data_IF_402377981674
#
_entry.id   IF_402377981674
#
_cell.length_a   1.000
_cell.length_b   1.000
_cell.length_c   1.000
_cell.angle_alpha   90.00
_cell.angle_beta   90.00
_cell.angle_gamma   90.00
#
_symmetry.space_group_name_H-M   'P 1'
#
loop_
_entity.id
_entity.type
_entity.pdbx_description
1 polymer ?
#
# COMPACT_ATOMS: atom_id res chain seq x y z
N UNK A 1 30.50 -24.96 -15.95
CA UNK A 1 29.87 -23.99 -16.61
C UNK A 1 30.06 -23.78 -18.34
N UNK A 2 29.58 -23.18 -19.18
CA UNK A 2 29.57 -23.45 -20.93
C UNK A 2 29.53 -22.34 -21.08
N UNK A 3 30.52 -22.63 -21.88
CA UNK A 3 31.12 -20.98 -23.49
C UNK A 3 29.95 -20.74 -23.82
N UNK A 4 29.18 -19.74 -24.34
CA UNK A 4 28.32 -19.63 -24.81
C UNK A 4 28.88 -19.04 -26.55
N UNK A 5 28.60 -19.97 -27.44
CA UNK A 5 29.36 -19.85 -29.10
C UNK A 5 27.61 -19.42 -29.92
N UNK A 6 27.62 -17.87 -29.84
CA UNK A 6 26.81 -18.02 -30.66
C UNK A 6 26.88 -18.19 -32.38
N UNK A 7 26.38 -18.42 -32.68
CA UNK A 7 25.93 -19.16 -34.38
C UNK A 7 25.30 -18.41 -35.37
N UNK A 8 25.33 -18.36 -36.83
CA UNK A 8 24.69 -17.84 -37.51
C UNK A 8 24.20 -16.59 -37.45
N UNK A 9 24.95 -15.63 -36.81
CA UNK A 9 24.73 -14.45 -36.94
C UNK A 9 25.24 -13.57 -38.35
N UNK A 10 24.63 -12.30 -39.32
CA UNK A 10 24.60 -11.74 -40.24
C UNK A 10 26.17 -10.90 -40.02
N UNK A 11 27.35 -10.85 -40.49
CA UNK A 11 28.35 -9.66 -40.49
C UNK A 11 27.49 -8.28 -40.06
N UNK A 12 26.79 -7.95 -40.59
CA UNK A 12 25.73 -6.46 -39.95
C UNK A 12 25.43 -6.56 -38.78
N UNK A 13 24.73 -7.66 -38.83
CA UNK A 13 24.12 -7.99 -37.12
C UNK A 13 25.04 -7.78 -36.30
N UNK A 14 26.55 -8.64 -36.63
CA UNK A 14 27.49 -8.51 -35.44
C UNK A 14 27.98 -7.17 -35.25
N UNK A 15 28.18 -6.17 -36.24
CA UNK A 15 28.71 -5.19 -36.34
C UNK A 15 27.58 -3.98 -35.51
N UNK A 16 26.46 -4.27 -35.59
CA UNK A 16 25.48 -3.55 -34.73
C UNK A 16 25.55 -4.33 -33.15
N UNK A 17 25.52 -5.27 -32.98
CA UNK A 17 25.91 -5.77 -31.38
C UNK A 17 27.44 -5.43 -30.71
N UNK A 18 28.17 -5.52 -31.77
CA UNK A 18 29.43 -4.90 -31.05
C UNK A 18 29.62 -3.29 -30.57
N UNK A 19 28.70 -2.98 -31.77
CA UNK A 19 28.33 -1.17 -31.77
C UNK A 19 27.87 -0.78 -30.36
N UNK A 20 26.51 -2.03 -30.12
CA UNK A 20 26.00 -1.63 -29.30
C UNK A 20 26.60 -1.65 -27.94
N UNK A 21 27.67 -2.71 -28.03
CA UNK A 21 28.37 -3.24 -26.89
C UNK A 21 29.31 -2.20 -26.64
N UNK A 22 30.48 -1.18 -27.07
CA UNK A 22 30.91 -0.51 -26.77
C UNK A 22 30.45 0.55 -26.82
N UNK A 23 29.25 1.46 -27.60
CA UNK A 23 27.88 2.46 -26.45
C UNK A 23 27.55 2.50 -25.06
N UNK A 24 27.36 1.12 -24.81
CA UNK A 24 26.77 0.44 -23.65
C UNK A 24 28.42 1.04 -22.44
N UNK A 25 29.46 0.60 -22.97
CA UNK A 25 31.05 1.27 -21.96
C UNK A 25 31.84 -0.16 -21.81
N UNK A 26 31.26 -1.41 -22.90
CA UNK A 26 31.68 -2.83 -22.47
C UNK A 26 32.82 -3.41 -23.74
N UNK A 27 33.23 -1.74 -24.85
CA UNK A 27 34.22 -2.64 -25.39
C UNK A 27 35.10 -3.34 -25.33
N UNK A 28 36.16 -3.70 -24.68
CA UNK A 28 36.71 -4.19 -24.48
C UNK A 28 36.70 -5.43 -23.19
N UNK A 29 35.32 -5.58 -22.92
CA UNK A 29 34.95 -6.79 -22.12
C UNK A 29 34.47 -8.34 -22.89
N UNK A 30 33.81 -9.62 -22.03
CA UNK A 30 33.53 -10.62 -22.86
C UNK A 30 32.28 -10.33 -23.07
N UNK A 31 31.82 -10.95 -24.37
CA UNK A 31 30.55 -10.58 -24.53
C UNK A 31 29.45 -10.90 -23.78
N UNK A 32 29.70 -12.38 -22.89
CA UNK A 32 29.37 -12.46 -21.14
C UNK A 32 29.05 -11.65 -20.32
N UNK A 33 29.91 -10.87 -20.06
CA UNK A 33 30.11 -9.67 -19.15
C UNK A 33 29.11 -8.21 -19.54
N UNK A 34 29.22 -8.39 -21.07
CA UNK A 34 28.09 -7.37 -21.42
C UNK A 34 26.70 -8.38 -21.55
N UNK A 35 26.68 -9.08 -21.95
CA UNK A 35 25.00 -9.76 -21.73
C UNK A 35 24.53 -9.74 -20.66
N UNK A 36 25.41 -10.49 -19.62
CA UNK A 36 25.23 -10.04 -18.37
C UNK A 36 25.43 -8.68 -17.88
N UNK A 37 25.56 -7.80 -18.10
CA UNK A 37 25.54 -6.24 -17.90
C UNK A 37 23.93 -5.73 -18.52
N UNK A 38 23.43 -6.36 -19.55
CA UNK A 38 22.28 -6.08 -20.08
C UNK A 38 20.95 -6.90 -19.62
N UNK A 39 21.30 -8.27 -18.96
CA UNK A 39 20.29 -9.18 -17.59
C UNK A 39 20.45 -8.73 -16.77
N UNK A 40 21.41 -7.78 -15.82
CA UNK A 40 21.45 -7.63 -14.69
C UNK A 40 20.53 -7.45 -13.98
N UNK A 41 19.36 -6.95 -14.59
CA UNK A 41 17.97 -6.57 -13.80
C UNK A 41 16.76 -7.57 -14.84
N UNK A 42 17.45 -8.72 -15.41
CA UNK A 42 16.30 -9.67 -16.13
C UNK A 42 16.73 -11.13 -15.22
N UNK A 43 15.86 -11.18 -14.38
CA UNK A 43 15.69 -12.58 -13.49
C UNK A 43 15.26 -13.77 -14.38
N UNK A 44 16.48 -14.40 -14.49
CA UNK A 44 16.02 -15.71 -15.95
C UNK A 44 15.02 -16.42 -15.58
N UNK A 45 15.11 -16.48 -14.22
CA UNK A 45 14.54 -17.14 -12.97
C UNK A 45 13.50 -16.72 -12.44
N UNK A 46 12.34 -17.18 -11.97
CA UNK A 46 10.70 -16.44 -11.72
C UNK A 46 11.27 -16.41 -9.53
N UNK A 47 11.70 -15.25 -9.16
CA UNK A 47 11.40 -15.08 -7.69
C UNK A 47 10.42 -15.38 -7.00
N UNK A 48 10.31 -15.95 -5.21
CA UNK A 48 9.66 -16.85 -4.93
C UNK A 48 8.36 -15.53 -4.68
N UNK A 49 8.90 -14.41 -4.70
CA UNK A 49 8.26 -13.71 -4.89
C UNK A 49 7.09 -12.88 -5.83
N UNK A 50 7.99 -13.20 -7.44
CA UNK A 50 7.26 -12.87 -8.94
C UNK A 50 5.70 -14.03 -8.58
N UNK A 51 6.29 -15.72 -8.18
CA UNK A 51 5.99 -16.62 -8.21
C UNK A 51 4.65 -16.51 -7.44
N UNK A 52 4.57 -15.78 -6.32
CA UNK A 52 3.67 -15.98 -5.55
C UNK A 52 2.56 -14.16 -5.66
N UNK A 53 3.26 -13.18 -6.40
CA UNK A 53 2.18 -12.64 -6.94
C UNK A 53 1.13 -13.04 -8.16
N UNK A 54 2.24 -13.82 -9.36
CA UNK A 54 1.38 -14.22 -10.43
C UNK A 54 -0.01 -14.91 -9.37
N UNK A 55 0.27 -16.16 -8.72
CA UNK A 55 -0.83 -16.73 -8.08
C UNK A 55 -1.82 -15.85 -7.91
N UNK A 56 -1.11 -15.14 -7.15
CA UNK A 56 -2.41 -13.73 -6.36
C UNK A 56 -2.91 -13.53 -7.30
N UNK A 57 -2.66 -12.66 -8.61
CA UNK A 57 -3.28 -12.11 -9.38
C UNK A 57 -3.89 -12.99 -10.06
N UNK A 58 -3.95 -14.41 -10.58
CA UNK A 58 -5.01 -15.23 -11.47
C UNK A 58 -5.92 -15.68 -10.71
N UNK A 59 -5.59 -15.86 -9.59
CA UNK A 59 -6.53 -16.22 -8.65
C UNK A 59 -7.39 -14.84 -8.72
N UNK A 60 -7.33 -13.33 -8.38
CA UNK A 60 -8.03 -12.44 -7.62
C UNK A 60 -8.49 -11.41 -8.72
N UNK A 61 -7.93 -11.60 -9.74
CA UNK A 61 -8.42 -10.70 -10.97
C UNK A 61 -9.90 -10.51 -11.50
N UNK A 62 -10.30 -12.59 -11.39
CA UNK A 62 -11.93 -12.02 -11.97
C UNK A 62 -12.59 -11.14 -10.78
N UNK A 63 -12.25 -11.07 -9.43
CA UNK A 63 -12.92 -10.87 -8.15
C UNK A 63 -12.82 -9.35 -8.65
N UNK A 64 -11.93 -8.47 -8.90
CA UNK A 64 -11.54 -7.14 -8.97
C UNK A 64 -12.01 -6.61 -10.03
N UNK A 65 -12.14 -7.25 -11.65
CA UNK A 65 -12.47 -6.60 -12.36
C UNK A 65 -14.43 -7.32 -11.88
N UNK A 66 -14.62 -7.72 -11.90
CA UNK A 66 -16.16 -7.68 -11.27
C UNK A 66 -16.45 -6.78 -9.93
N UNK A 67 -16.02 -6.61 -9.19
CA UNK A 67 -16.10 -5.76 -8.25
C UNK A 67 -16.01 -4.00 -9.04
N UNK A 68 -14.97 -4.11 -9.87
CA UNK A 68 -14.88 -2.98 -10.63
C UNK A 68 -16.10 -2.60 -11.17
N UNK A 69 -16.98 -3.95 -12.01
CA UNK A 69 -18.08 -3.34 -12.77
C UNK A 69 -19.50 -3.21 -11.92
N UNK A 70 -19.27 -3.76 -10.68
CA UNK A 70 -20.57 -3.75 -10.04
C UNK A 70 -20.86 -2.50 -9.00
N UNK A 71 -19.24 -1.76 -9.30
CA UNK A 71 -19.14 -0.39 -8.57
C UNK A 71 -18.92 0.91 -9.95
N UNK A 72 -19.31 0.23 -11.34
CA UNK A 72 -19.17 1.51 -11.94
C UNK A 72 -20.62 2.02 -12.22
N UNK A 73 -21.62 1.46 -11.58
CA UNK A 73 -22.69 2.36 -11.25
C UNK A 73 -22.86 3.61 -9.80
N UNK A 74 -22.39 2.88 -8.83
CA UNK A 74 -22.34 4.33 -7.79
C UNK A 74 -20.84 5.33 -8.60
N UNK A 75 -20.28 4.88 -9.03
CA UNK A 75 -18.75 5.58 -9.17
C UNK A 75 -19.59 6.68 -10.71
N UNK A 76 -20.00 6.20 -11.28
CA UNK A 76 -20.83 7.04 -12.58
C UNK A 76 -21.74 8.24 -12.24
N UNK A 77 -22.36 7.71 -10.85
CA UNK A 77 -23.57 7.77 -10.36
C UNK A 77 -23.74 9.57 -10.23
N UNK A 78 -24.70 10.34 -9.70
CA UNK A 78 -24.48 11.74 -9.96
C UNK A 78 -23.82 12.40 -8.59
N UNK A 79 -24.16 11.52 -7.57
CA UNK A 79 -23.85 11.55 -6.09
C UNK A 79 -21.80 11.25 -6.13
N UNK A 80 -21.80 10.82 -7.21
CA UNK A 80 -20.26 10.67 -6.80
C UNK A 80 -18.77 11.16 -6.75
N UNK A 81 -17.94 11.43 -6.27
CA UNK A 81 -16.86 11.87 -6.06
C UNK A 81 -15.74 11.28 -6.38
N UNK A 82 -14.95 11.79 -6.99
CA UNK A 82 -13.31 11.02 -7.32
C UNK A 82 -12.87 11.65 -6.13
N UNK A 83 -11.51 10.83 -5.74
CA UNK A 83 -10.43 11.38 -4.49
C UNK A 83 -10.07 12.56 -4.59
N UNK A 84 -9.53 13.18 -5.79
CA UNK A 84 -9.81 14.85 -6.15
C UNK A 84 -10.40 15.81 -5.35
N UNK A 85 -11.67 15.43 -5.14
CA UNK A 85 -13.34 16.39 -4.59
C UNK A 85 -12.77 16.14 -3.09
N UNK A 86 -11.74 15.32 -2.45
CA UNK A 86 -11.52 15.40 -0.87
C UNK A 86 -10.78 16.17 -0.59
N UNK A 87 -9.66 16.36 -1.80
CA UNK A 87 -9.21 18.26 -1.46
C UNK A 87 -9.84 19.12 -0.74
N UNK A 88 -10.91 19.57 -1.46
CA UNK A 88 -11.93 20.73 -1.63
C UNK A 88 -13.01 20.17 -0.34
N UNK A 89 -13.66 19.50 -0.27
CA UNK A 89 -14.15 19.31 1.27
C UNK A 89 -13.31 19.42 2.34
N UNK A 90 -12.25 19.41 2.06
CA UNK A 90 -11.27 19.17 3.32
C UNK A 90 -10.50 20.43 3.30
N UNK A 91 -10.61 21.55 2.63
CA UNK A 91 -9.97 22.23 1.92
C UNK A 91 -8.67 22.57 2.47
N UNK A 92 -8.05 21.61 2.18
CA UNK A 92 -6.56 21.54 2.27
C UNK A 92 -5.43 22.43 1.88
N UNK A 93 -4.83 23.22 2.68
CA UNK A 93 -4.04 24.36 2.04
C UNK A 93 -3.09 24.11 0.72
N UNK A 94 -3.13 24.57 0.00
CA UNK A 94 -1.97 24.64 -1.47
C UNK A 94 -0.78 24.13 -1.33
N UNK A 95 0.04 24.80 -0.21
CA UNK A 95 1.35 25.06 0.42
C UNK A 95 2.00 23.60 1.50
N UNK A 96 2.46 23.04 0.84
CA UNK A 96 2.97 21.27 2.13
C UNK A 96 3.66 22.14 3.08
N UNK A 97 4.00 21.98 4.15
CA UNK A 97 3.18 21.10 4.83
C UNK A 97 1.53 21.36 5.66
N UNK A 98 0.41 20.81 5.32
CA UNK A 98 -0.76 20.97 5.60
C UNK A 98 -0.67 20.61 7.15
N UNK A 99 -0.01 20.09 7.93
CA UNK A 99 -0.09 19.75 9.32
C UNK A 99 0.13 18.42 9.36
N UNK A 100 -0.10 17.58 10.65
CA UNK A 100 0.82 16.26 10.47
C UNK A 100 -0.92 15.39 10.73
N UNK A 101 0.08 14.22 10.45
CA UNK A 101 -0.95 12.82 9.98
C UNK A 101 -0.62 12.00 10.97
N UNK A 102 -1.77 11.14 11.26
CA UNK A 102 -1.29 9.71 12.06
C UNK A 102 -1.97 8.85 11.09
N UNK A 103 -1.85 7.78 10.42
CA UNK A 103 -1.84 6.64 9.59
C UNK A 103 -2.05 5.37 10.29
N UNK A 104 -3.00 4.68 10.67
CA UNK A 104 -3.68 3.67 11.41
C UNK A 104 -3.97 2.49 10.91
N UNK A 105 -3.29 1.90 10.99
CA UNK A 105 -3.15 -0.09 10.87
C UNK A 105 -4.43 -0.91 11.04
N UNK A 106 -4.14 -2.06 11.03
CA UNK A 106 -4.77 -2.97 12.07
C UNK A 106 -3.98 -3.81 12.67
N UNK A 107 -2.69 -3.83 12.85
CA UNK A 107 -1.79 -4.69 12.82
C UNK A 107 -1.62 -5.17 14.63
N UNK A 108 -1.05 -5.73 15.41
CA UNK A 108 -1.11 -6.37 16.47
C UNK A 108 -0.83 -5.17 17.19
N UNK A 109 0.60 -4.36 17.06
CA UNK A 109 0.74 -4.03 18.41
C UNK A 109 -0.12 -2.75 18.42
N UNK A 110 -1.03 -2.61 17.98
CA UNK A 110 -2.06 -1.57 18.54
C UNK A 110 -2.93 -1.98 20.17
N UNK A 111 -3.17 -2.96 20.14
CA UNK A 111 -3.44 -3.72 21.53
C UNK A 111 -1.72 -3.84 22.16
N UNK A 112 -1.24 -4.09 21.60
CA UNK A 112 0.69 -4.32 22.80
C UNK A 112 0.64 -2.96 23.24
N UNK A 113 0.66 -2.08 22.39
CA UNK A 113 1.05 -0.83 23.21
C UNK A 113 0.04 0.01 23.19
N UNK A 114 -1.52 -0.28 23.67
CA UNK A 114 -2.59 0.78 23.75
C UNK A 114 -2.64 1.35 22.97
N UNK A 115 -2.57 1.57 21.87
CA UNK A 115 -2.38 2.86 21.18
C UNK A 115 -3.71 3.44 20.78
N UNK A 116 -5.01 2.75 20.36
CA UNK A 116 -6.15 3.17 20.65
C UNK A 116 -6.36 3.79 21.70
N UNK A 117 -6.48 3.42 22.90
CA UNK A 117 -6.79 3.89 23.80
C UNK A 117 -5.96 5.23 24.56
N UNK A 118 -4.60 5.35 23.68
CA UNK A 118 -3.72 6.43 24.48
C UNK A 118 -4.61 7.79 22.92
N UNK A 119 -4.84 7.11 21.95
CA UNK A 119 -5.34 8.16 21.35
C UNK A 119 -6.33 9.25 21.69
N UNK A 120 -8.16 7.99 22.06
CA UNK A 120 -8.76 8.52 22.32
C UNK A 120 -8.54 9.44 23.59
N UNK A 121 -7.49 9.22 24.75
CA UNK A 121 -6.69 10.05 25.74
C UNK A 121 -6.48 11.42 25.53
N UNK A 122 -5.57 11.18 24.42
CA UNK A 122 -4.53 12.12 24.04
C UNK A 122 -4.32 12.74 22.73
N UNK A 123 -5.66 12.65 21.87
CA UNK A 123 -5.41 13.02 20.66
C UNK A 123 -5.41 14.34 20.35
N UNK A 124 -3.85 15.31 20.15
CA UNK A 124 -4.09 16.72 19.90
C UNK A 124 -5.14 17.32 18.86
N UNK A 125 -5.50 18.55 18.85
CA UNK A 125 -6.20 18.83 17.85
C UNK A 125 -5.42 18.77 16.84
N UNK A 126 -6.11 19.57 15.57
CA UNK A 126 -5.13 19.57 14.28
C UNK A 126 -4.58 18.12 13.31
N UNK A 127 -4.94 17.12 14.61
CA UNK A 127 -3.72 15.82 13.81
C UNK A 127 -4.95 15.07 13.15
N UNK A 128 -4.48 14.80 11.44
CA UNK A 128 -5.32 14.16 10.71
C UNK A 128 -5.27 12.71 11.14
N UNK A 129 -6.29 12.21 11.13
CA UNK A 129 -6.47 10.75 11.55
C UNK A 129 -6.95 9.59 10.13
N UNK A 130 -6.20 9.00 9.64
CA UNK A 130 -6.27 8.51 8.27
C UNK A 130 -5.99 6.65 8.70
N UNK A 131 -7.56 6.15 8.69
CA UNK A 131 -7.82 4.68 9.20
C UNK A 131 -7.36 3.94 7.85
N UNK A 132 -7.10 2.31 8.52
CA UNK A 132 -7.74 1.30 7.63
C UNK A 132 -9.36 0.80 7.80
N UNK A 133 -9.96 0.33 6.83
CA UNK A 133 -11.23 -0.21 7.21
C UNK A 133 -11.33 -0.66 8.16
N UNK A 134 -10.46 -1.84 8.92
CA UNK A 134 -9.87 -3.06 9.64
C UNK A 134 -10.35 -2.19 10.64
N UNK A 135 -9.71 -1.04 11.54
CA UNK A 135 -9.72 -0.69 12.50
C UNK A 135 -10.59 0.56 12.68
N UNK A 136 -11.40 0.73 11.88
CA UNK A 136 -12.66 1.56 12.04
C UNK A 136 -13.61 0.97 13.21
N UNK A 137 -14.07 0.00 13.02
CA UNK A 137 -15.52 -0.22 14.53
C UNK A 137 -14.31 0.01 15.76
N UNK A 138 -13.26 -0.56 15.71
CA UNK A 138 -12.18 -0.08 17.02
C UNK A 138 -12.44 1.42 17.79
N UNK A 139 -12.15 1.67 16.56
CA UNK A 139 -12.03 3.59 16.58
C UNK A 139 -12.90 3.73 17.62
N UNK A 140 -14.30 3.88 16.57
CA UNK A 140 -15.89 4.79 16.38
C UNK A 140 -16.38 4.08 18.40
N UNK A 141 -15.53 3.06 18.68
CA UNK A 141 -16.16 2.25 20.09
C UNK A 141 -15.21 3.25 21.07
N UNK A 142 -14.26 3.76 20.53
CA UNK A 142 -12.87 4.74 21.41
C UNK A 142 -14.02 6.17 21.34
N UNK A 143 -15.04 6.81 20.45
CA UNK A 143 -15.42 7.54 20.15
C UNK A 143 -14.69 8.40 19.57
N UNK A 144 -13.12 8.07 18.99
CA UNK A 144 -12.58 8.20 17.93
C UNK A 144 -12.91 8.35 16.67
N UNK A 145 -13.50 9.18 15.98
CA UNK A 145 -14.03 9.39 14.32
C UNK A 145 -12.63 9.61 13.71
N UNK A 146 -12.07 8.47 12.38
CA UNK A 146 -10.93 9.24 11.80
C UNK A 146 -11.49 9.99 10.62
N UNK A 147 -10.99 10.83 10.44
CA UNK A 147 -11.06 11.90 9.36
C UNK A 147 -11.01 11.00 7.84
N UNK A 148 -10.41 10.34 7.84
CA UNK A 148 -10.61 9.59 6.44
C UNK A 148 -9.94 8.10 6.37
N UNK A 149 -11.42 7.17 6.05
CA UNK A 149 -11.23 5.35 6.00
C UNK A 149 -10.57 5.18 4.85
N UNK A 150 -9.53 4.21 4.71
CA UNK A 150 -8.86 3.90 3.26
C UNK A 150 -9.51 2.33 3.53
N UNK A 151 -10.22 2.11 1.98
CA UNK A 151 -10.94 0.57 2.11
C UNK A 151 -10.52 0.38 0.48
N UNK A 152 -9.30 -0.39 0.22
CA UNK A 152 -8.71 -0.78 -1.32
C UNK A 152 -9.19 -2.20 -1.33
N UNK A 153 -9.37 -3.25 -0.39
CA UNK A 153 -9.16 -4.60 -0.67
C UNK A 153 -10.80 -5.66 -1.02
N UNK A 154 -10.78 -6.31 -2.24
CA UNK A 154 -12.00 -6.75 -3.07
C UNK A 154 -12.36 -7.98 -2.41
N UNK A 155 -12.21 -8.61 -1.16
CA UNK A 155 -12.68 -9.95 -0.92
C UNK A 155 -14.11 -9.18 -0.41
N UNK A 156 -15.18 -10.18 -0.53
CA UNK A 156 -16.50 -9.33 0.11
C UNK A 156 -16.70 -9.86 1.69
N UNK A 157 -16.33 -11.13 2.19
CA UNK A 157 -16.84 -11.56 3.65
C UNK A 157 -15.59 -11.08 4.62
N UNK A 158 -14.35 -10.65 4.04
CA UNK A 158 -13.16 -10.40 5.02
C UNK A 158 -13.67 -8.91 5.04
N UNK A 159 -14.07 -8.72 4.40
CA UNK A 159 -13.78 -6.26 4.40
C UNK A 159 -15.14 -6.12 4.76
N UNK A 160 -15.66 -6.91 4.62
CA UNK A 160 -17.93 -6.74 4.89
C UNK A 160 -17.52 -6.64 6.63
N UNK A 161 -16.53 -7.66 6.72
CA UNK A 161 -16.96 -7.70 8.38
C UNK A 161 -16.00 -6.61 9.29
N UNK A 162 -15.22 -5.40 8.94
CA UNK A 162 -14.76 -4.58 9.39
C UNK A 162 -15.56 -3.33 9.64
N UNK A 163 -16.39 -3.65 8.63
CA UNK A 163 -17.83 -2.77 8.89
C UNK A 163 -19.23 -2.67 8.58
N UNK A 164 -19.39 -4.04 9.80
CA UNK A 164 -20.64 -4.42 9.33
C UNK A 164 -20.91 -4.44 11.43
N UNK A 165 -20.98 -2.87 11.55
CA UNK A 165 -21.56 -2.85 13.36
C UNK A 165 -22.44 -1.98 13.02
N UNK A 166 -23.62 -1.54 14.16
CA UNK A 166 -24.19 -0.64 14.35
C UNK A 166 -23.54 0.81 14.23
N UNK A 167 -22.17 0.84 14.52
CA UNK A 167 -21.39 2.21 15.21
C UNK A 167 -21.50 3.16 13.55
N UNK A 168 -21.38 2.17 12.90
CA UNK A 168 -20.70 2.63 11.42
C UNK A 168 -22.32 3.34 11.36
N UNK A 169 -23.34 3.43 11.57
CA UNK A 169 -24.98 3.92 11.31
C UNK A 169 -24.71 5.23 11.80
N UNK A 170 -24.51 4.87 13.29
CA UNK A 170 -24.78 6.05 13.86
C UNK A 170 -23.19 7.23 14.27
N UNK A 171 -22.51 6.92 13.14
CA UNK A 171 -21.43 7.46 12.97
C UNK A 171 -21.00 8.23 11.44
N UNK A 172 -21.57 7.21 10.19
CA UNK A 172 -21.64 7.22 8.77
C UNK A 172 -21.66 8.63 8.07
N UNK A 173 -22.19 9.40 8.37
CA UNK A 173 -22.76 10.94 7.98
C UNK A 173 -21.67 11.82 8.01
N UNK A 174 -20.79 11.32 8.94
CA UNK A 174 -19.10 11.47 9.56
C UNK A 174 -18.14 11.96 8.76
N UNK A 175 -18.44 9.56 8.18
CA UNK A 175 -17.52 9.25 7.68
C UNK A 175 -17.10 9.69 6.39
N UNK A 176 -16.15 9.88 6.23
CA UNK A 176 -15.37 10.33 4.68
C UNK A 176 -14.38 8.95 4.43
N UNK A 177 -14.59 8.21 2.62
CA UNK A 177 -14.16 6.74 3.11
C UNK A 177 -13.22 7.09 1.45
N UNK A 178 -11.98 6.88 1.72
CA UNK A 178 -11.09 6.73 -0.01
C UNK A 178 -11.35 5.11 -0.38
N UNK A 179 -12.21 4.84 -1.08
CA UNK A 179 -12.56 3.65 -1.59
C UNK A 179 -12.05 3.37 -3.00
N UNK A 180 -11.46 2.52 -3.56
CA UNK A 180 -10.63 1.25 -4.69
C UNK A 180 -12.03 1.13 -5.29
N UNK A 181 -11.41 1.54 -6.71
CA UNK A 181 -12.87 1.37 -7.64
C UNK A 181 -13.10 -0.03 -7.67
N UNK A 182 -12.41 -1.31 -6.84
CA UNK A 182 -12.39 -2.65 -7.10
C UNK A 182 -12.24 -3.28 -5.64
N UNK A 183 -12.21 -2.23 -4.68
CA UNK A 183 -12.51 -2.62 -3.76
C UNK A 183 -14.02 -3.44 -3.60
N UNK A 184 -14.49 -4.27 -2.24
CA UNK A 184 -15.50 -4.64 -1.99
C UNK A 184 -17.00 -4.18 -1.97
N UNK A 185 -17.56 -4.51 -3.33
CA UNK A 185 -19.15 -3.52 -3.57
C UNK A 185 -20.02 -4.21 -2.47
N UNK A 186 -20.13 -4.55 -1.17
CA UNK A 186 -21.12 -4.48 -0.20
C UNK A 186 -20.43 -3.72 0.86
N UNK A 187 -18.89 -3.65 1.10
CA UNK A 187 -18.16 -2.40 2.11
C UNK A 187 -18.90 -1.08 1.31
N UNK A 188 -18.85 -0.39 0.01
CA UNK A 188 -19.13 0.35 -0.64
C UNK A 188 -21.10 0.34 -0.54
N UNK A 189 -21.28 -0.27 -0.80
CA UNK A 189 -22.51 -0.16 -0.03
C UNK A 189 -23.33 0.12 1.65
N UNK A 190 -22.25 -0.93 1.89
CA UNK A 190 -22.70 -0.46 3.48
C UNK A 190 -22.23 0.90 3.79
N UNK A 191 -20.90 1.31 3.61
CA UNK A 191 -20.79 2.41 3.64
C UNK A 191 -21.76 3.91 3.38
N UNK A 192 -22.39 4.05 2.27
CA UNK A 192 -23.22 4.64 1.43
C UNK A 192 -24.42 4.01 2.29
N UNK A 193 -24.95 3.29 2.64
CA UNK A 193 -26.23 3.34 3.25
C UNK A 193 -25.99 4.05 4.16
N UNK A 194 -25.08 4.08 5.25
CA UNK A 194 -24.99 4.51 6.80
C UNK A 194 -24.52 6.22 6.09
N UNK A 195 -24.45 7.13 5.35
CA UNK A 195 -24.50 7.90 4.70
C UNK A 195 -22.98 8.53 4.92
N UNK A 196 -22.26 8.02 4.77
CA UNK A 196 -20.80 8.20 5.00
C UNK A 196 -20.58 8.30 3.46
N UNK A 197 -19.56 9.15 2.94
CA UNK A 197 -19.02 10.11 1.48
C UNK A 197 -18.19 9.11 0.99
N UNK A 198 -18.50 8.53 0.16
CA UNK A 198 -17.25 7.60 -0.80
C UNK A 198 -16.21 8.54 -2.06
N UNK A 199 -15.19 8.57 -1.80
CA UNK A 199 -14.31 9.27 -2.77
C UNK A 199 -13.60 7.92 -3.42
N UNK A 200 -13.85 7.98 -4.94
CA UNK A 200 -13.68 6.82 -5.72
C UNK A 200 -12.08 7.17 -6.18
N UNK A 201 -11.55 5.79 -6.39
CA UNK A 201 -9.81 5.92 -6.98
C UNK A 201 -9.31 4.67 -7.66
N UNK A 202 -8.50 4.45 -8.44
CA UNK A 202 -8.40 3.24 -8.99
C UNK A 202 -7.03 2.70 -8.25
N UNK A 203 -6.66 2.02 -7.90
CA UNK A 203 -5.47 1.29 -7.45
C UNK A 203 -4.60 1.31 -8.85
N UNK A 204 -3.21 1.66 -8.65
CA UNK A 204 -2.36 1.64 -9.69
C UNK A 204 -1.98 -0.23 -10.10
N UNK A 205 -2.50 -0.84 -11.04
CA UNK A 205 -2.24 -2.47 -10.93
C UNK A 205 -0.63 -2.17 -11.63
N UNK A 206 -0.77 -1.39 -13.18
CA UNK A 206 0.59 -1.54 -13.73
C UNK A 206 0.83 -0.02 -14.64
N UNK A 207 1.83 -0.72 -15.34
CA UNK A 207 2.34 1.46 -16.15
C UNK A 207 1.44 2.12 -17.06
N UNK A 208 0.92 2.47 -16.73
CA UNK A 208 -0.42 3.25 -17.58
C UNK A 208 0.01 3.87 -19.18
N UNK A 209 1.26 4.21 -19.13
CA UNK A 209 1.77 4.06 -20.49
C UNK A 209 1.92 3.12 -21.25
N UNK A 210 1.46 1.75 -20.98
CA UNK A 210 1.51 0.62 -21.61
C UNK A 210 0.37 0.53 -22.25
N UNK A 211 0.42 0.34 -23.91
CA UNK A 211 -0.78 -0.13 -24.26
C UNK A 211 -1.25 -1.49 -23.62
N UNK A 212 -2.62 -1.79 -23.84
CA UNK A 212 -3.34 -2.42 -22.62
C UNK A 212 -3.27 -2.67 -21.36
N UNK A 213 -2.41 -1.76 -20.93
CA UNK A 213 -3.01 -1.20 -19.15
C UNK A 213 -3.99 -1.65 -18.84
N UNK A 214 -4.20 -2.37 -17.84
CA UNK A 214 -5.65 -2.43 -17.10
C UNK A 214 -5.82 -0.94 -16.18
N UNK A 215 -4.91 -0.12 -15.54
CA UNK A 215 -5.11 0.62 -15.01
C UNK A 215 -5.77 2.37 -16.03
N UNK A 216 -4.88 2.14 -17.17
CA UNK A 216 -5.36 3.20 -18.12
C UNK A 216 -6.96 2.82 -18.59
N UNK A 217 -7.29 1.34 -18.98
CA UNK A 217 -8.35 0.89 -19.29
C UNK A 217 -9.90 1.71 -18.31
N UNK A 218 -9.17 1.05 -17.15
CA UNK A 218 -10.00 1.67 -16.07
C UNK A 218 -10.32 3.19 -15.70
N UNK A 219 -9.08 3.91 -16.25
CA UNK A 219 -9.61 5.45 -16.09
C UNK A 219 -10.56 6.12 -17.61
N UNK A 220 -10.28 4.90 -18.71
CA UNK A 220 -10.98 5.49 -19.39
C UNK A 220 -12.71 5.10 -19.36
N UNK A 221 -12.68 4.17 -18.63
CA UNK A 221 -14.15 3.65 -18.58
C UNK A 221 -14.62 5.15 -17.74
N UNK A 222 -14.07 5.14 -16.91
CA UNK A 222 -14.49 6.47 -15.36
C UNK A 222 -14.41 7.68 -16.27
N UNK A 223 -13.97 7.94 -17.34
CA UNK A 223 -14.44 9.22 -18.14
C UNK A 223 -16.06 9.80 -18.07
N UNK A 224 -15.63 11.02 -17.93
CA UNK A 224 -17.45 12.35 -18.14
C UNK A 224 -17.32 13.22 -18.20
N UNK A 225 -17.99 13.80 -18.12
CA UNK A 225 -18.07 15.51 -18.38
C UNK A 225 -16.91 15.99 -16.67
N UNK A 226 -17.15 15.41 -15.89
CA UNK A 226 -16.93 15.87 -14.60
C UNK A 226 -15.59 15.32 -14.53
N UNK A 227 -15.13 14.18 -14.74
CA UNK A 227 -13.99 14.13 -15.13
C UNK A 227 -13.39 13.27 -16.30
N UNK A 228 -13.23 14.34 -17.17
CA UNK A 228 -12.58 14.20 -18.81
C UNK A 228 -11.39 13.16 -18.61
N UNK A 229 -10.58 12.93 -17.74
CA UNK A 229 -9.07 11.95 -17.33
C UNK A 229 -9.85 10.67 -17.18
N UNK A 230 -10.89 10.36 -16.45
CA UNK A 230 -11.29 9.16 -15.39
C UNK A 230 -10.66 9.63 -14.05
N UNK A 231 -11.29 8.55 -13.51
CA UNK A 231 -10.84 8.76 -11.99
C UNK A 231 -9.11 8.42 -11.82
N UNK A 232 -8.88 9.25 -10.84
CA UNK A 232 -7.31 9.64 -10.39
C UNK A 232 -6.51 7.94 -10.26
N UNK A 233 -5.74 7.67 -10.56
CA UNK A 233 -4.93 6.49 -10.22
C UNK A 233 -4.09 6.55 -8.60
N UNK A 234 -3.77 5.50 -7.95
CA UNK A 234 -3.36 6.03 -6.55
C UNK A 234 -1.92 4.46 -6.74
N UNK A 235 -1.24 4.91 -6.33
CA UNK A 235 0.15 3.65 -6.07
C UNK A 235 -0.28 3.27 -4.55
N UNK A 236 -0.91 1.88 -4.64
CA UNK A 236 -1.03 1.92 -3.00
C UNK A 236 -0.44 1.16 -2.40
N UNK A 237 0.64 0.77 -2.57
CA UNK A 237 1.72 -0.10 -1.74
C UNK A 237 1.53 -1.61 -1.49
N UNK A 238 0.49 -2.11 -2.18
CA UNK A 238 -0.35 -3.37 -1.92
C UNK A 238 -1.17 -3.46 -0.57
N UNK A 239 -1.29 -2.64 0.43
CA UNK A 239 -1.88 -2.79 1.29
C UNK A 239 -2.68 -1.24 1.91
N UNK A 240 -3.99 -1.77 2.85
CA UNK A 240 -4.42 -0.24 3.32
C UNK A 240 -3.77 0.78 3.69
N UNK A 241 -2.79 0.52 4.59
CA UNK A 241 -1.44 1.29 5.66
C UNK A 241 -0.71 1.94 4.73
N UNK A 242 -0.17 1.62 3.40
CA UNK A 242 0.79 2.72 3.00
C UNK A 242 0.31 3.30 2.16
N UNK A 243 -1.75 2.73 1.42
CA UNK A 243 -2.17 4.07 1.08
C UNK A 243 -2.76 4.77 1.49
N UNK A 244 -3.18 4.43 2.57
CA UNK A 244 -3.53 6.01 3.82
C UNK A 244 -2.54 6.32 3.91
N UNK A 245 -1.10 6.29 3.74
CA UNK A 245 0.49 7.08 3.98
C UNK A 245 0.57 7.93 2.60
N UNK A 246 0.29 7.21 1.86
CA UNK A 246 0.46 7.94 0.20
C UNK A 246 -0.65 8.65 0.24
N UNK A 247 -1.64 8.95 0.43
CA UNK A 247 -3.13 9.65 0.72
C UNK A 247 -2.46 10.76 1.39
N UNK A 248 -1.88 10.52 3.03
CA UNK A 248 -1.92 11.69 3.76
C UNK A 248 -0.55 12.84 3.24
N UNK A 249 -0.14 12.08 2.52
CA UNK A 249 1.85 13.07 1.86
C UNK A 249 1.38 13.51 0.19
N UNK A 250 1.12 12.78 -0.62
CA UNK A 250 0.82 13.06 -1.71
C UNK A 250 -0.82 13.90 -2.04
N UNK A 251 -1.83 13.63 -1.50
CA UNK A 251 -2.94 14.13 -1.25
C UNK A 251 -3.22 15.42 -0.67
N UNK A 252 -3.24 14.59 1.16
CA UNK A 252 -3.56 15.80 1.96
C UNK A 252 -2.47 16.84 2.64
N UNK A 253 -1.16 16.54 1.86
CA UNK A 253 0.14 17.19 2.16
C UNK A 253 0.28 17.18 3.46
N UNK A 254 0.24 16.24 4.35
CA UNK A 254 0.35 16.42 5.98
C UNK A 254 1.93 16.20 5.84
N UNK A 255 2.20 16.57 6.75
CA UNK A 255 3.85 16.28 7.65
C UNK A 255 4.20 17.00 8.92
N UNK A 256 4.72 16.27 10.11
CA UNK A 256 5.25 15.00 10.42
C UNK A 256 3.67 14.09 10.02
N UNK A 257 4.52 12.55 9.49
CA UNK A 257 3.16 11.61 9.42
C UNK A 257 3.55 10.16 10.26
N UNK A 258 2.90 9.95 11.15
CA UNK A 258 3.04 8.93 12.37
C UNK A 258 2.43 7.83 11.87
N UNK A 259 2.77 6.46 11.81
CA UNK A 259 2.40 5.07 11.45
C UNK A 259 1.97 4.61 13.31
N UNK A 260 0.85 3.80 12.86
CA UNK A 260 0.50 2.73 14.26
C UNK A 260 0.22 1.71 13.48
N UNK A 261 0.14 0.77 14.09
CA UNK A 261 -0.11 -1.00 13.56
C UNK A 261 0.29 -1.41 12.38
N UNK A 262 1.33 -0.85 11.45
CA UNK A 262 1.92 -0.83 10.50
C UNK A 262 3.05 -2.22 10.83
N UNK A 263 2.88 -3.21 11.61
CA UNK A 263 3.70 -4.14 11.85
C UNK A 263 4.50 -4.71 10.48
N UNK A 264 3.27 -5.25 9.85
CA UNK A 264 3.91 -5.30 8.50
C UNK A 264 4.98 -7.32 8.70
N UNK A 265 4.83 -7.44 9.49
CA UNK A 265 4.93 -9.33 10.28
C UNK A 265 4.87 -9.71 11.14
N UNK A 266 5.36 -10.81 11.46
CA UNK A 266 4.80 -11.54 12.52
C UNK A 266 5.81 -11.68 13.81
N UNK A 267 5.51 -11.77 14.97
CA UNK A 267 6.28 -12.08 16.05
C UNK A 267 7.63 -13.72 15.62
N UNK A 268 8.31 -13.56 16.32
CA UNK A 268 9.28 -14.91 15.85
C UNK A 268 8.22 -16.26 17.12
N UNK A 269 8.72 -17.47 16.07
CA UNK A 269 8.07 -17.61 16.34
C UNK A 269 6.47 -18.34 16.26
N UNK A 270 6.09 -17.10 16.06
CA UNK A 270 4.50 -17.34 15.28
C UNK A 270 4.27 -18.60 14.45
N UNK A 271 3.16 -19.69 13.96
CA UNK A 271 3.07 -21.29 13.57
C UNK A 271 3.26 -20.18 12.16
N UNK A 272 3.94 -20.88 11.25
CA UNK A 272 3.58 -20.63 9.99
C UNK A 272 2.49 -20.80 9.22
N UNK A 273 1.67 -21.82 9.79
CA UNK A 273 0.47 -22.49 8.95
C UNK A 273 -0.47 -21.84 9.54
N UNK A 274 -0.54 -20.48 10.22
CA UNK A 274 -1.62 -19.55 10.61
C UNK A 274 -0.97 -18.13 10.12
N UNK A 275 -0.15 -17.75 9.30
CA UNK A 275 0.25 -16.84 8.69
C UNK A 275 -0.74 -16.59 7.35
N UNK A 276 -0.84 -14.93 7.56
CA UNK A 276 -1.84 -14.92 6.48
C UNK A 276 -1.67 -15.46 4.90
N UNK A 277 -0.71 -15.79 3.98
CA UNK A 277 -0.02 -16.18 2.97
C UNK A 277 -0.07 -17.62 3.12
N UNK A 278 0.13 -18.84 4.46
CA UNK A 278 0.35 -20.14 3.99
C UNK A 278 -1.01 -20.88 3.45
N UNK A 279 -1.51 -20.89 2.99
CA UNK A 279 -2.91 -21.00 2.30
C UNK A 279 -2.31 -21.18 0.51
N UNK A 280 -2.10 -20.23 0.21
CA UNK A 280 -1.29 -19.98 -0.99
C UNK A 280 0.29 -20.25 -1.29
N UNK A 281 1.00 -19.92 -0.18
CA UNK A 281 2.18 -21.07 0.12
C UNK A 281 2.28 -22.80 0.23
N UNK A 282 1.17 -22.60 1.00
CA UNK A 282 0.53 -24.20 0.50
C UNK A 282 0.58 -25.02 -0.52
N UNK A 283 0.03 -24.94 -1.49
CA UNK A 283 -0.49 -24.88 -2.30
C UNK A 283 0.27 -24.66 -3.61
N UNK A 284 1.09 -23.34 -3.32
CA UNK A 284 2.35 -23.63 -4.09
C UNK A 284 3.66 -24.41 -4.29
N UNK A 285 3.96 -25.01 -2.82
CA UNK A 285 4.95 -25.77 -2.25
C UNK A 285 4.09 -27.21 -2.37
N UNK A 286 3.08 -27.37 -2.97
CA UNK A 286 2.03 -28.62 -2.68
C UNK A 286 2.41 -29.50 -1.50
N UNK A 287 2.45 -28.44 -0.26
CA UNK A 287 2.24 -28.93 0.99
C UNK A 287 3.38 -29.33 1.55
N UNK A 288 4.70 -29.10 0.52
CA UNK A 288 5.70 -29.25 1.07
C UNK A 288 6.29 -28.04 2.28
N UNK A 289 6.75 -28.52 3.89
CA UNK A 289 6.90 -27.89 4.46
C UNK A 289 8.32 -26.98 4.70
N UNK A 290 9.34 -27.67 4.24
CA UNK A 290 10.62 -27.35 4.06
C UNK A 290 10.71 -26.18 2.67
N UNK A 291 10.17 -26.30 1.60
CA UNK A 291 9.84 -25.82 0.61
C UNK A 291 9.12 -24.22 0.91
N UNK A 292 8.07 -24.60 1.65
CA UNK A 292 7.62 -23.66 2.55
C UNK A 292 7.84 -22.69 3.42
N UNK A 293 8.93 -23.10 3.59
CA UNK A 293 9.98 -22.05 4.96
C UNK A 293 10.54 -21.25 3.71
N UNK A 294 11.12 -21.34 3.00
CA UNK A 294 11.75 -20.49 1.97
C UNK A 294 10.86 -19.12 1.74
N UNK A 295 9.73 -19.17 1.65
CA UNK A 295 8.49 -17.91 1.62
C UNK A 295 8.49 -17.08 2.77
N UNK A 296 9.44 -17.76 4.01
CA UNK A 296 9.59 -16.86 4.79
C UNK A 296 11.22 -16.46 5.37
N UNK A 297 11.25 -14.91 6.22
CA UNK A 297 12.55 -14.12 6.00
C UNK A 297 12.21 -13.63 7.44
N UNK A 298 13.16 -13.80 8.22
CA UNK A 298 13.25 -13.41 9.27
C UNK A 298 14.16 -12.12 9.44
N UNK A 299 13.66 -11.04 10.35
CA UNK A 299 14.77 -9.97 10.09
C UNK A 299 14.72 -9.08 11.38
N UNK A 300 16.04 -8.72 12.02
CA UNK A 300 16.06 -7.89 12.89
C UNK A 300 15.72 -6.49 13.26
N UNK A 301 14.87 -5.77 13.91
CA UNK A 301 14.41 -4.41 14.03
C UNK A 301 15.56 -3.74 14.98
N UNK A 302 16.55 -3.29 14.10
CA UNK A 302 17.52 -2.38 15.32
C UNK A 302 17.15 -0.95 15.90
N UNK A 303 16.38 -0.67 15.35
CA UNK A 303 15.77 0.52 16.23
C UNK A 303 15.10 -0.33 17.61
N UNK A 304 14.54 -1.23 17.61
CA UNK A 304 13.54 -1.51 18.58
C UNK A 304 14.45 -2.78 19.45
N UNK A 305 15.05 -3.09 18.83
CA UNK A 305 15.92 -4.76 19.21
C UNK A 305 15.14 -5.74 19.44
N UNK A 306 14.40 -5.79 17.84
CA UNK A 306 13.24 -6.93 18.35
C UNK A 306 13.28 -7.69 16.99
N UNK A 307 13.15 -9.23 16.53
CA UNK A 307 13.13 -9.76 15.26
C UNK A 307 11.71 -9.84 14.96
N UNK A 308 11.43 -9.63 13.51
CA UNK A 308 10.04 -10.10 13.15
C UNK A 308 10.55 -11.07 11.93
N UNK A 309 9.35 -11.53 11.88
CA UNK A 309 9.06 -13.18 10.82
C UNK A 309 8.41 -11.91 9.33
N UNK A 310 9.07 -12.17 8.52
CA UNK A 310 7.43 -12.22 6.93
C UNK A 310 8.12 -13.16 6.56
N UNK A 311 6.27 -12.91 5.94
CA UNK A 311 5.86 -13.95 5.22
C UNK A 311 6.69 -13.17 3.77
N UNK A 312 6.33 -13.93 2.37
CA UNK A 312 6.58 -13.15 1.19
C UNK A 312 5.89 -11.92 0.66
N UNK A 313 4.74 -11.71 1.62
CA UNK A 313 3.70 -10.89 1.34
C UNK A 313 4.39 -9.48 1.59
N UNK A 314 4.97 -9.62 3.51
CA UNK A 314 5.19 -8.79 4.21
C UNK A 314 6.32 -8.50 3.72
N UNK A 315 7.44 -9.20 3.42
CA UNK A 315 8.64 -8.92 2.70
C UNK A 315 8.24 -7.86 1.72
N UNK A 316 7.49 -7.76 0.93
CA UNK A 316 7.22 -7.30 -0.34
C UNK A 316 6.59 -6.14 -0.16
N UNK A 317 5.65 -5.67 1.12
CA UNK A 317 5.09 -4.69 1.38
C UNK A 317 6.13 -3.46 2.44
N UNK A 318 6.96 -4.24 2.73
CA UNK A 318 8.23 -3.84 3.69
C UNK A 318 8.88 -2.86 2.41
N UNK A 319 9.09 -3.69 1.34
CA UNK A 319 10.21 -3.24 0.30
C UNK A 319 9.28 -2.07 -0.81
N UNK A 320 8.15 -1.91 -0.98
CA UNK A 320 7.80 -1.50 -1.78
C UNK A 320 7.23 0.10 -0.81
N UNK A 321 7.09 0.18 0.31
CA UNK A 321 6.92 0.78 1.54
C UNK A 321 8.09 1.46 1.13
N UNK A 322 9.22 1.50 1.71
CA UNK A 322 10.93 2.11 1.71
C UNK A 322 11.35 2.66 0.15
N UNK A 323 10.91 1.58 -0.67
CA UNK A 323 11.02 2.40 -1.89
C UNK A 323 10.25 3.61 -1.96
N UNK A 324 9.04 3.82 -2.20
CA UNK A 324 7.91 4.74 -1.82
C UNK A 324 8.49 6.02 -1.03
N UNK A 325 8.88 4.86 0.06
CA UNK A 325 9.40 6.61 1.06
C UNK A 325 10.46 6.73 0.81
N UNK A 326 11.51 6.43 -0.57
CA UNK A 326 13.02 6.90 -0.89
C UNK A 326 13.01 7.93 -1.83
N UNK A 327 11.50 7.74 -2.50
CA UNK A 327 11.21 8.87 -3.77
C UNK A 327 10.32 9.66 -3.10
N UNK A 328 9.97 10.60 -1.52
CA UNK A 328 9.10 11.43 -1.55
C UNK A 328 9.38 12.79 -1.40
N UNK A 329 8.90 13.66 -1.53
CA UNK A 329 9.57 15.17 -1.67
C UNK A 329 10.20 15.39 -0.32
N UNK A 330 11.44 15.99 -0.37
CA UNK A 330 12.06 16.14 1.25
C UNK A 330 11.36 17.09 2.34
N UNK A 331 10.31 17.55 2.19
CA UNK A 331 9.57 18.19 3.37
C UNK A 331 8.59 17.44 4.18
N UNK A 332 8.49 15.47 3.44
CA UNK A 332 8.14 14.37 3.94
C UNK A 332 8.50 14.22 4.88
N UNK A 333 8.38 13.95 5.91
CA UNK A 333 8.73 13.21 7.29
C UNK A 333 7.87 11.96 8.06
N UNK A 334 8.53 10.63 7.70
CA UNK A 334 7.47 9.99 8.43
C UNK A 334 8.09 9.25 9.79
N UNK A 335 7.35 8.77 10.54
CA UNK A 335 7.85 8.19 11.91
C UNK A 335 6.80 7.09 11.88
N UNK A 336 7.70 6.03 12.33
CA UNK A 336 7.26 4.32 12.77
C UNK A 336 6.87 4.73 14.19
N UNK A 337 5.47 5.32 14.39
CA UNK A 337 5.12 4.78 15.89
C UNK A 337 4.57 3.52 16.22
N UNK A 338 4.18 2.62 15.41
CA UNK A 338 3.82 1.08 15.49
C UNK A 338 4.91 0.13 16.44
N UNK A 339 5.70 1.06 17.34
CA UNK A 339 6.37 -0.24 18.26
C UNK A 339 6.81 -1.07 17.80
N UNK A 340 6.35 -1.89 16.81
CA UNK A 340 6.17 -3.46 16.28
C UNK A 340 6.82 -3.33 14.71
N UNK A 341 7.24 -5.03 14.57
CA UNK A 341 7.14 -5.30 13.22
C UNK A 341 8.65 -4.98 12.88
N UNK A 342 8.19 -4.87 11.34
CA UNK A 342 9.66 -4.67 10.53
C UNK A 342 9.87 -3.29 9.34
N UNK A 343 8.99 -2.33 9.45
CA UNK A 343 9.47 -0.68 8.92
C UNK A 343 10.49 -0.13 9.33
N UNK A 344 11.55 -0.53 9.16
CA UNK A 344 12.84 0.95 9.81
C UNK A 344 13.76 0.57 8.34
N UNK A 345 14.35 2.26 8.62
CA UNK A 345 15.71 1.96 7.60
C UNK A 345 15.63 3.28 7.10
N UNK A 346 16.66 3.89 6.11
CA UNK A 346 16.74 5.11 5.65
C UNK A 346 15.23 6.08 5.68
N UNK A 347 15.13 7.00 6.14
CA UNK A 347 14.17 8.10 5.33
C UNK A 347 12.49 7.83 6.41
N UNK A 348 13.24 6.74 7.28
CA UNK A 348 12.00 6.91 8.15
C UNK A 348 12.77 6.93 9.91
N UNK A 349 11.84 7.51 10.97
CA UNK A 349 12.10 7.27 12.12
C UNK A 349 11.40 6.81 13.21
N UNK A 350 12.00 6.02 13.60
CA UNK A 350 11.17 4.91 14.67
C UNK A 350 11.08 5.63 16.49
N UNK A 351 9.98 5.99 16.70
CA UNK A 351 9.43 6.83 17.79
C UNK A 351 8.06 6.49 18.40
N UNK A 352 8.30 6.08 19.86
CA UNK A 352 7.04 5.90 20.30
C UNK A 352 5.80 6.69 20.40
N UNK A 353 4.42 6.40 20.16
CA UNK A 353 3.17 7.18 19.97
C UNK A 353 2.55 8.13 20.79
N UNK A 354 3.35 8.21 21.98
CA UNK A 354 3.32 8.75 22.85
C UNK A 354 3.95 10.48 22.95
N UNK A 355 5.24 10.24 22.24
CA UNK A 355 5.87 11.07 22.00
C UNK A 355 5.97 11.63 20.49
N UNK A 356 5.46 11.22 19.70
CA UNK A 356 4.89 11.64 18.43
C UNK A 356 3.29 12.31 18.85
N UNK A 357 2.81 12.39 19.62
CA UNK A 357 2.03 13.04 20.14
C UNK A 357 2.03 14.17 20.71
N UNK A 358 3.09 14.31 21.62
CA UNK A 358 3.38 15.31 22.92
C UNK A 358 4.19 16.75 21.39
N UNK A 359 4.71 15.85 20.36
CA UNK A 359 5.40 16.60 19.35
C UNK A 359 4.34 17.39 18.39
N UNK A 360 3.41 16.75 18.41
CA UNK A 360 2.36 17.76 17.49
C UNK A 360 1.65 18.98 18.50
N UNK A 361 1.33 18.54 19.74
CA UNK A 361 0.68 19.09 20.54
C UNK A 361 1.67 19.85 20.86
N UNK A 362 3.02 20.06 20.93
CA UNK A 362 3.68 21.74 21.51
C UNK A 362 3.78 22.37 20.60
N UNK A 363 3.82 21.93 18.91
CA UNK A 363 4.06 22.72 17.99
C UNK A 363 2.90 23.52 17.82
N UNK A 364 0.99 23.11 17.89
CA UNK A 364 -0.10 24.29 18.04
C UNK A 364 0.10 25.32 18.93
N UNK A 365 1.00 25.03 20.07
CA UNK A 365 1.11 25.90 20.90
C UNK A 365 1.94 27.16 20.94
N UNK A 366 2.77 27.24 20.04
CA UNK A 366 3.51 28.02 19.10
C UNK A 366 3.73 28.76 17.77
N UNK A 367 2.07 28.63 17.29
CA UNK A 367 1.52 29.15 16.33
C UNK A 367 0.20 29.70 16.75
#
# INVERSE_FOLDING_TARGET
MKDFVVRGLSDSDFRKLQKRKEDDGFGGCSWKEWLGHLVVDVALEESLSDRFHRATREKLSDLWLANFARNLAPIMGPDARALGDLLLDLQVPATPPAGPALVIGGGPSLREHRHLELLAESCPPGLMLVATDRILIPLLRLGVIPDLVVSIDGDHEVIARFVDDPMVDQHGAKLRVAMASMGAPPVAERFARAGATLYWFHPLFDDPRRQGSLTALQRGMTRNARWPQGLPAVSCGGHAGATGWVLAHALLRRSPIGLIGLDLGYPLGYPLERTQCYPVISELTGGDPEAARAYFTEIYNPDLGQPALLDVMFAEFRRHFLEMLARVPPWVRTCNCTQGGSLFGPGITTLPLARFLEHVASKETSA
#
